data_IF_693971997169
#
_entry.id   IF_693971997169
#
_cell.length_a   1.000
_cell.length_b   1.000
_cell.length_c   1.000
_cell.angle_alpha   90.00
_cell.angle_beta   90.00
_cell.angle_gamma   90.00
#
_symmetry.space_group_name_H-M   'P 1'
#
loop_
_entity.id
_entity.type
_entity.pdbx_description
1 polymer ?
#
# COMPACT_ATOMS: atom_id res chain seq x y z
N UNK A 1 -5.00 3.95 12.20
CA UNK A 1 -5.26 3.69 10.94
C UNK A 1 -4.58 3.52 10.00
N UNK A 2 -4.34 2.22 9.25
CA UNK A 2 -3.05 2.21 8.31
C UNK A 2 -3.07 3.78 7.26
N UNK A 3 -1.76 4.27 6.75
CA UNK A 3 -1.58 5.42 6.01
C UNK A 3 -0.59 5.05 5.12
N UNK A 4 -0.56 5.36 4.01
CA UNK A 4 0.04 4.92 2.96
C UNK A 4 0.62 6.29 1.90
N UNK A 5 1.70 5.98 0.90
CA UNK A 5 2.06 6.79 0.07
C UNK A 5 2.51 5.91 -0.94
N UNK A 6 2.38 6.89 -2.27
CA UNK A 6 3.12 5.87 -3.34
C UNK A 6 3.72 6.47 -3.88
N UNK A 7 4.89 6.02 -4.73
CA UNK A 7 5.89 6.37 -5.55
C UNK A 7 5.65 5.64 -7.10
N UNK A 8 5.94 6.65 -7.91
CA UNK A 8 5.55 5.81 -9.27
C UNK A 8 7.04 6.68 -10.37
N UNK A 9 8.05 5.31 -11.08
CA UNK A 9 9.22 6.05 -10.62
C UNK A 9 10.05 6.95 -10.11
N UNK A 10 9.99 6.67 -9.05
CA UNK A 10 10.70 7.59 -7.60
C UNK A 10 10.16 8.85 -6.85
N UNK A 11 8.99 9.31 -8.08
CA UNK A 11 8.07 10.51 -7.94
C UNK A 11 7.53 10.18 -7.33
N UNK A 12 6.58 10.79 -5.97
CA UNK A 12 4.85 10.92 -5.53
C UNK A 12 3.69 11.07 -6.35
N UNK A 13 3.06 10.27 -6.52
CA UNK A 13 1.58 10.50 -6.95
C UNK A 13 0.61 9.97 -6.24
N UNK A 14 0.57 10.15 -4.97
CA UNK A 14 -0.20 10.33 -3.88
C UNK A 14 0.99 10.22 -2.41
N UNK A 15 0.24 11.06 -2.07
CA UNK A 15 1.04 11.65 -0.59
C UNK A 15 2.31 12.48 -0.98
N UNK A 16 3.42 12.57 -0.11
CA UNK A 16 4.45 13.29 0.04
C UNK A 16 5.49 13.18 1.34
N UNK A 17 6.78 13.32 0.94
CA UNK A 17 7.62 13.27 2.17
C UNK A 17 6.80 13.51 3.71
N UNK A 18 6.12 14.36 3.94
CA UNK A 18 5.34 14.81 5.10
C UNK A 18 4.04 14.53 4.82
N UNK A 19 3.37 14.26 4.41
CA UNK A 19 1.40 13.78 4.02
C UNK A 19 1.82 12.46 3.72
N UNK A 20 1.28 11.63 4.74
CA UNK A 20 0.40 10.18 4.46
C UNK A 20 -1.27 10.11 3.98
N UNK A 21 -1.45 9.05 3.34
CA UNK A 21 -2.89 9.21 2.59
C UNK A 21 -3.71 8.29 3.61
N UNK A 22 -5.17 8.31 2.96
CA UNK A 22 -6.15 7.15 3.23
C UNK A 22 -5.74 6.13 2.24
N UNK A 23 -6.69 4.87 1.95
CA UNK A 23 -6.58 4.35 0.94
C UNK A 23 -7.33 4.39 -0.16
N UNK A 24 -8.63 5.23 0.24
CA UNK A 24 -9.03 6.21 -1.10
C UNK A 24 -7.88 7.18 -1.74
N UNK A 25 -7.18 7.58 -1.07
CA UNK A 25 -6.74 8.89 -1.97
C UNK A 25 -4.84 8.42 -2.44
N UNK A 26 -5.19 6.69 -2.79
CA UNK A 26 -4.18 5.93 -3.52
C UNK A 26 -5.06 5.58 -4.84
N UNK A 27 -6.02 5.75 -5.34
CA UNK A 27 -6.61 5.81 -5.93
C UNK A 27 -5.88 6.28 -7.57
N UNK A 28 -5.38 5.64 -8.47
CA UNK A 28 -4.35 5.84 -9.76
C UNK A 28 -5.49 5.18 -10.78
N UNK A 29 -6.18 6.17 -11.50
CA UNK A 29 -6.67 5.57 -12.77
C UNK A 29 -5.72 6.34 -13.72
N UNK A 30 -4.91 5.51 -14.12
CA UNK A 30 -3.47 5.50 -14.82
C UNK A 30 -3.43 4.36 -16.30
N UNK A 31 -3.62 4.87 -17.05
CA UNK A 31 -3.30 4.19 -18.43
C UNK A 31 -1.85 4.07 -18.57
N UNK A 32 -1.16 2.48 -18.94
CA UNK A 32 0.27 2.17 -18.72
C UNK A 32 0.23 2.19 -20.38
N UNK A 33 1.33 2.42 -20.73
CA UNK A 33 0.80 2.30 -22.27
C UNK A 33 1.87 0.85 -22.51
N UNK A 34 1.45 0.59 -23.77
CA UNK A 34 1.74 -0.85 -24.30
C UNK A 34 3.52 -1.25 -23.99
N UNK A 35 3.75 -2.11 -23.72
CA UNK A 35 5.09 -2.51 -23.83
C UNK A 35 6.26 -1.74 -22.73
N UNK A 36 5.57 -0.83 -22.12
CA UNK A 36 6.18 0.12 -21.07
C UNK A 36 6.13 -0.54 -19.60
N UNK A 37 7.61 -0.56 -18.52
CA UNK A 37 7.42 -1.10 -17.50
C UNK A 37 7.18 0.38 -16.70
N UNK A 38 6.56 0.08 -15.73
CA UNK A 38 6.18 1.23 -14.60
C UNK A 38 6.31 0.21 -13.13
N UNK A 39 7.43 0.79 -11.95
CA UNK A 39 7.66 0.55 -10.91
C UNK A 39 7.06 1.90 -9.74
N UNK A 40 6.17 0.63 -9.31
CA UNK A 40 5.19 1.29 -8.23
C UNK A 40 6.05 0.99 -7.35
N UNK A 41 6.04 1.66 -6.03
CA UNK A 41 6.53 1.65 -4.42
C UNK A 41 5.19 2.07 -3.40
N UNK A 42 4.73 1.47 -3.20
CA UNK A 42 3.97 1.38 -2.22
C UNK A 42 4.84 1.90 -0.53
N UNK A 43 4.38 2.82 0.29
CA UNK A 43 4.92 2.97 1.54
C UNK A 43 4.00 3.14 2.46
N UNK A 44 3.85 2.53 3.31
CA UNK A 44 3.00 2.36 4.87
C UNK A 44 3.31 2.36 6.00
N UNK A 45 2.43 3.41 6.51
CA UNK A 45 2.81 3.43 8.02
C UNK A 45 1.72 3.32 8.65
N UNK A 46 1.94 3.00 10.08
CA UNK A 46 0.83 2.45 11.04
C UNK A 46 0.70 3.22 12.40
N UNK A 47 0.07 4.35 12.45
CA UNK A 47 0.39 5.14 13.37
C UNK A 47 0.26 5.01 14.44
N UNK A 48 0.76 5.01 15.87
CA UNK A 48 0.85 4.15 17.08
C UNK A 48 -0.85 4.90 17.48
N UNK A 49 -1.65 3.57 17.91
CA UNK A 49 -2.64 3.90 18.65
C UNK A 49 -3.03 3.67 20.40
N UNK A 50 -3.66 3.91 21.00
CA UNK A 50 -3.61 4.06 22.28
C UNK A 50 -4.35 2.51 22.62
N UNK A 51 -4.73 1.50 21.62
CA UNK A 51 -4.45 -0.05 22.18
C UNK A 51 -3.72 -0.74 20.79
N UNK A 52 -2.89 -0.24 20.34
CA UNK A 52 -2.13 -1.20 19.27
C UNK A 52 -1.76 -2.18 20.01
N UNK A 53 -1.42 -2.82 21.19
CA UNK A 53 -0.45 -3.57 22.00
C UNK A 53 -1.40 -4.27 22.69
N UNK A 54 -2.92 -4.49 22.61
CA UNK A 54 -3.81 -5.02 23.12
C UNK A 54 -4.07 -6.46 23.13
N UNK A 55 -3.59 -6.67 21.53
CA UNK A 55 -3.78 -8.40 21.22
C UNK A 55 -1.91 -8.99 21.04
N UNK A 56 -0.98 -8.03 21.82
CA UNK A 56 0.49 -8.65 21.22
C UNK A 56 0.61 -10.08 21.63
N UNK A 57 0.03 -10.41 22.51
CA UNK A 57 -0.15 -11.45 23.23
C UNK A 57 -0.29 -12.90 21.92
N UNK A 58 -0.75 -12.23 20.88
CA UNK A 58 -1.57 -13.01 19.72
C UNK A 58 -0.44 -12.68 18.48
N UNK A 59 0.37 -11.70 18.84
CA UNK A 59 1.44 -11.79 17.61
C UNK A 59 2.52 -12.89 17.55
N UNK A 60 2.31 -13.61 15.56
CA UNK A 60 3.45 -14.41 15.55
C UNK A 60 2.81 -16.38 15.75
N UNK A 61 1.75 -15.90 16.06
CA UNK A 61 0.81 -16.92 16.05
C UNK A 61 0.52 -17.60 14.37
N UNK A 62 0.74 -18.71 13.90
CA UNK A 62 0.12 -18.68 12.05
C UNK A 62 -1.43 -19.16 12.24
N UNK A 63 -2.48 -19.09 13.31
CA UNK A 63 -3.28 -19.07 13.25
C UNK A 63 -4.07 -17.85 13.30
N UNK A 64 -3.38 -16.83 13.90
CA UNK A 64 -3.78 -15.25 13.29
C UNK A 64 -3.57 -14.67 12.81
N UNK A 65 -3.02 -15.23 11.52
CA UNK A 65 -1.79 -14.43 10.42
C UNK A 65 -2.54 -14.72 9.17
N UNK A 66 -2.62 -13.53 8.36
CA UNK A 66 -3.59 -13.42 7.01
C UNK A 66 -2.42 -13.38 6.15
N UNK A 67 -2.45 -13.92 4.55
CA UNK A 67 -1.53 -13.85 3.77
C UNK A 67 -2.60 -13.16 2.23
N UNK A 68 -0.98 -12.34 2.22
CA UNK A 68 -2.71 -11.69 0.60
C UNK A 68 -1.55 -12.15 -0.61
N UNK A 69 -1.80 -12.49 -1.59
CA UNK A 69 -1.32 -13.05 -2.99
C UNK A 69 -1.93 -11.79 -4.00
N UNK A 70 -1.33 -11.24 -4.47
CA UNK A 70 -1.62 -10.01 -5.67
C UNK A 70 -0.99 -10.85 -6.77
N UNK A 71 -1.85 -10.70 -7.97
CA UNK A 71 -1.05 -11.05 -9.02
C UNK A 71 -1.86 -10.27 -10.13
N UNK A 72 -1.04 -9.15 -10.64
CA UNK A 72 -1.32 -8.37 -11.51
C UNK A 72 -1.44 -8.69 -13.13
N UNK A 73 -2.57 -8.66 -13.76
CA UNK A 73 -2.24 -9.31 -15.29
C UNK A 73 -3.32 -8.00 -15.95
N UNK A 74 -2.14 -7.58 -17.03
CA UNK A 74 -2.91 -6.77 -18.14
C UNK A 74 -3.68 -7.14 -19.26
N UNK A 75 -4.44 -7.20 -19.48
CA UNK A 75 -5.76 -7.35 -20.58
C UNK A 75 -6.09 -6.75 -21.69
N UNK A 76 -5.67 -7.24 -22.88
CA UNK A 76 -6.03 -6.01 -24.01
C UNK A 76 -7.41 -5.68 -24.41
N UNK A 77 -7.19 -4.32 -24.50
CA UNK A 77 -8.78 -3.90 -24.83
C UNK A 77 -9.33 -4.64 -26.23
#
# INVERSE_FOLDING_TARGET
PLCYRLKKEGAYVAGNDTTWCTPHELYQDTVIAGESTAKYILEWYWPEGKNDNDFATFGGKPEYSYSLIIKVTAQRE
#
